data_IF_582945727250
#
_entry.id   IF_582945727250
#
_cell.length_a   1.000
_cell.length_b   1.000
_cell.length_c   1.000
_cell.angle_alpha   90.00
_cell.angle_beta   90.00
_cell.angle_gamma   90.00
#
_symmetry.space_group_name_H-M   'P 1'
#
loop_
_entity.id
_entity.type
_entity.pdbx_description
1 polymer ?
#
# COMPACT_ATOMS: atom_id res chain seq x y z
N UNK A 1 -16.42 -12.39 21.80
CA UNK A 1 -15.65 -14.21 21.40
C UNK A 1 -13.81 -13.88 22.18
N UNK A 2 -13.78 -14.84 22.85
CA UNK A 2 -12.05 -14.78 23.49
C UNK A 2 -11.19 -14.49 22.14
N UNK A 3 -10.53 -13.52 22.70
CA UNK A 3 -9.26 -12.92 21.39
C UNK A 3 -8.23 -14.19 20.82
N UNK A 4 -8.14 -15.30 21.87
CA UNK A 4 -7.39 -16.35 21.13
C UNK A 4 -8.47 -17.21 19.73
N UNK A 5 -9.39 -16.86 19.80
CA UNK A 5 -10.48 -17.58 18.84
C UNK A 5 -9.83 -16.90 17.36
N UNK A 6 -9.60 -15.43 17.40
CA UNK A 6 -9.82 -14.71 15.85
C UNK A 6 -8.97 -15.18 15.09
N UNK A 7 -7.39 -15.19 15.69
CA UNK A 7 -6.98 -16.06 14.19
C UNK A 7 -7.28 -17.56 13.75
N UNK A 8 -7.82 -18.01 14.42
CA UNK A 8 -9.08 -19.41 14.06
C UNK A 8 -9.99 -18.86 12.74
N UNK A 9 -10.50 -18.19 12.87
CA UNK A 9 -11.80 -17.46 11.85
C UNK A 9 -11.13 -16.42 10.86
N UNK A 10 -10.05 -16.24 10.91
CA UNK A 10 -9.75 -14.65 9.92
C UNK A 10 -8.32 -14.38 10.51
N UNK A 11 -8.07 -13.68 9.90
CA UNK A 11 -6.64 -12.32 9.58
C UNK A 11 -6.64 -11.12 10.90
N UNK A 12 -5.61 -10.62 11.01
CA UNK A 12 -5.79 -9.40 11.45
C UNK A 12 -4.46 -8.68 10.62
N UNK A 13 -4.68 -7.34 10.39
CA UNK A 13 -3.64 -6.40 9.69
C UNK A 13 -3.81 -6.68 8.12
N UNK A 14 -2.60 -6.06 7.09
CA UNK A 14 -2.69 -6.12 6.03
C UNK A 14 -1.20 -6.41 5.95
N UNK A 15 -0.78 -7.43 6.68
CA UNK A 15 0.45 -7.87 6.55
C UNK A 15 0.63 -9.23 6.97
N UNK A 16 -0.29 -10.37 7.10
CA UNK A 16 -0.93 -11.18 7.78
C UNK A 16 0.30 -12.38 7.00
N UNK A 17 0.30 -12.08 5.34
CA UNK A 17 1.71 -12.89 4.79
C UNK A 17 3.04 -12.78 5.02
N UNK A 18 3.29 -12.01 6.39
CA UNK A 18 4.69 -12.07 6.33
C UNK A 18 5.08 -12.90 7.48
N UNK A 19 4.25 -12.85 8.39
CA UNK A 19 4.34 -13.82 9.84
C UNK A 19 4.09 -15.09 9.39
N UNK A 20 4.72 -16.21 10.01
CA UNK A 20 4.45 -17.58 10.15
C UNK A 20 2.81 -18.29 10.13
N UNK A 21 2.18 -18.88 9.31
CA UNK A 21 0.84 -19.46 9.28
C UNK A 21 0.83 -19.78 10.75
N UNK A 22 -0.59 -19.71 11.10
CA UNK A 22 -1.13 -20.17 12.39
C UNK A 22 -0.36 -19.25 13.70
N UNK A 23 0.31 -18.43 13.71
CA UNK A 23 0.64 -17.09 14.29
C UNK A 23 -0.69 -16.25 14.99
N UNK A 24 -0.92 -16.41 15.86
CA UNK A 24 -2.22 -15.66 16.81
C UNK A 24 -1.60 -14.42 16.91
N UNK A 25 -2.57 -13.46 15.82
CA UNK A 25 -1.76 -11.66 15.89
C UNK A 25 -3.18 -11.26 16.74
N UNK A 26 -2.79 -10.09 17.36
CA UNK A 26 -3.78 -9.11 18.15
C UNK A 26 -3.80 -7.68 17.38
N UNK A 27 -4.36 -7.05 18.25
CA UNK A 27 -4.09 -5.34 18.26
C UNK A 27 -3.20 -4.53 18.99
N UNK A 28 -3.17 -3.62 19.16
CA UNK A 28 -2.36 -2.87 20.16
C UNK A 28 -2.12 -1.20 19.92
N UNK A 29 -3.00 -0.38 20.45
CA UNK A 29 -2.74 0.85 20.67
C UNK A 29 -1.70 1.36 21.53
N UNK A 30 -0.69 2.14 21.57
CA UNK A 30 0.03 3.24 22.03
C UNK A 30 -0.30 4.26 22.15
N UNK A 31 -0.79 4.97 21.25
CA UNK A 31 -0.81 6.23 20.88
C UNK A 31 -2.68 6.56 20.40
N UNK A 32 -3.19 7.52 20.24
CA UNK A 32 -4.86 8.01 20.01
C UNK A 32 -4.67 9.23 19.66
N UNK A 33 -5.09 9.44 18.05
CA UNK A 33 -5.14 10.60 17.40
C UNK A 33 -3.97 10.78 16.77
N UNK A 34 -4.13 12.14 15.72
CA UNK A 34 -3.21 12.24 14.83
C UNK A 34 -3.05 13.90 14.82
N UNK A 35 -1.74 13.95 14.52
CA UNK A 35 -0.84 15.53 14.70
C UNK A 35 -1.66 16.04 13.19
N UNK A 36 -1.89 15.42 12.35
CA UNK A 36 -1.73 15.40 11.15
C UNK A 36 -3.56 16.44 10.79
N UNK A 37 -4.32 16.57 9.99
CA UNK A 37 -5.74 17.50 9.26
C UNK A 37 -5.76 17.21 8.02
N UNK A 38 -5.40 15.88 7.08
CA UNK A 38 -5.37 15.33 5.76
C UNK A 38 -6.77 15.59 5.63
N UNK A 39 -7.23 16.01 4.68
CA UNK A 39 -8.89 16.71 4.33
C UNK A 39 -9.88 15.51 3.64
N UNK A 40 -8.77 14.37 2.89
CA UNK A 40 -8.93 13.16 2.69
C UNK A 40 -9.70 12.12 4.02
N UNK A 41 -8.98 12.68 5.16
CA UNK A 41 -8.86 11.35 6.27
C UNK A 41 -10.16 11.46 6.87
N UNK A 42 -10.74 10.30 7.65
CA UNK A 42 -11.87 10.33 8.28
C UNK A 42 -11.28 10.50 9.87
N UNK A 43 -9.91 10.10 10.29
CA UNK A 43 -9.40 10.39 11.52
C UNK A 43 -9.47 11.65 11.94
N UNK A 44 -9.29 12.90 11.16
CA UNK A 44 -9.25 14.17 11.90
C UNK A 44 -10.98 14.26 12.44
N UNK A 45 -11.92 13.41 11.97
CA UNK A 45 -13.22 13.65 12.30
C UNK A 45 -14.28 12.43 13.46
N UNK A 46 -13.21 11.64 13.27
CA UNK A 46 -14.08 10.50 14.39
C UNK A 46 -13.17 10.11 15.42
N UNK A 47 -11.56 10.44 15.13
CA UNK A 47 -10.63 10.43 16.63
C UNK A 47 -10.20 11.87 16.89
N UNK A 48 -9.02 11.80 18.07
CA UNK A 48 -8.96 13.35 18.04
C UNK A 48 -7.83 13.83 17.28
N UNK A 49 -8.50 15.19 16.62
CA UNK A 49 -7.60 15.92 15.56
C UNK A 49 -6.37 16.87 16.38
N UNK A 50 -5.74 17.26 15.34
CA UNK A 50 -4.28 17.79 15.86
C UNK A 50 -3.69 17.71 17.59
N UNK A 51 -3.73 16.46 17.98
CA UNK A 51 -3.30 16.08 19.17
C UNK A 51 -3.03 14.22 19.26
N UNK A 52 -2.25 14.03 20.04
CA UNK A 52 -1.73 12.72 19.92
C UNK A 52 -1.61 12.26 21.52
N UNK A 53 -2.60 11.45 22.09
CA UNK A 53 -3.06 11.34 23.52
C UNK A 53 -1.85 10.12 23.65
N UNK A 54 -0.58 9.69 24.75
CA UNK A 54 0.09 8.64 24.76
C UNK A 54 -0.17 8.05 25.77
N UNK A 55 -0.34 6.66 26.04
CA UNK A 55 -0.31 5.51 27.12
C UNK A 55 1.12 5.60 27.81
N UNK A 56 0.93 5.12 29.25
CA UNK A 56 2.28 5.07 29.76
C UNK A 56 3.47 3.66 28.70
N UNK A 57 4.49 3.81 28.55
CA UNK A 57 5.09 3.02 28.04
C UNK A 57 5.29 1.50 29.05
N UNK A 58 5.64 1.44 30.17
CA UNK A 58 5.36 0.19 30.66
C UNK A 58 4.02 -0.65 30.71
N UNK A 59 2.91 0.30 30.75
CA UNK A 59 1.28 -0.54 30.57
C UNK A 59 1.68 -1.19 29.32
N UNK A 60 2.05 -0.35 28.11
CA UNK A 60 1.92 -0.83 27.13
C UNK A 60 2.52 -2.30 27.35
N UNK A 61 3.88 -2.51 27.53
CA UNK A 61 5.12 -3.32 27.65
C UNK A 61 4.60 -4.12 28.41
N UNK A 62 3.81 -3.59 29.74
CA UNK A 62 2.79 -4.95 30.25
C UNK A 62 1.60 -5.46 29.66
N UNK A 63 1.21 -5.00 28.94
CA UNK A 63 0.25 -5.65 28.40
C UNK A 63 0.09 -6.50 27.03
N UNK A 64 1.47 -6.01 26.17
CA UNK A 64 2.08 -6.89 25.12
C UNK A 64 2.34 -8.15 25.96
N UNK A 65 3.29 -8.55 27.24
CA UNK A 65 3.78 -9.41 27.85
C UNK A 65 2.72 -10.08 28.28
N UNK A 66 1.30 -9.97 28.48
CA UNK A 66 -0.13 -9.92 28.86
C UNK A 66 -0.43 -10.96 27.49
N UNK A 67 -0.34 -10.64 26.52
CA UNK A 67 -1.03 -10.98 25.03
C UNK A 67 -0.15 -12.01 25.05
N UNK A 68 1.36 -11.81 25.09
CA UNK A 68 2.13 -13.08 24.88
C UNK A 68 2.02 -14.42 26.08
N UNK A 69 1.71 -13.87 27.05
CA UNK A 69 1.85 -15.23 28.28
C UNK A 69 0.27 -15.65 28.61
N UNK A 70 -0.84 -14.93 27.76
CA UNK A 70 -1.91 -15.55 28.06
C UNK A 70 -2.29 -16.20 27.37
N UNK A 71 -2.38 -15.37 25.95
CA UNK A 71 -2.96 -15.67 24.59
C UNK A 71 -2.48 -16.11 23.35
N UNK A 72 -1.20 -16.41 23.85
CA UNK A 72 -0.05 -16.96 23.02
C UNK A 72 0.24 -16.35 21.64
N UNK A 73 -0.27 -14.35 21.85
CA UNK A 73 -0.45 -13.50 20.67
C UNK A 73 0.99 -13.48 20.18
N UNK A 74 2.03 -13.82 19.13
CA UNK A 74 2.83 -13.71 18.35
C UNK A 74 3.15 -12.77 17.43
N UNK A 75 2.35 -11.73 17.06
CA UNK A 75 2.35 -10.78 16.30
C UNK A 75 0.74 -9.22 16.67
N UNK A 76 1.47 -8.35 16.72
CA UNK A 76 0.43 -7.19 16.48
C UNK A 76 0.48 -6.31 15.88
N UNK A 77 -0.63 -5.57 15.35
CA UNK A 77 -0.88 -4.62 14.77
C UNK A 77 -1.26 -3.44 15.38
N UNK A 78 0.17 -2.23 15.14
CA UNK A 78 -0.10 -1.21 15.89
C UNK A 78 -1.34 -0.46 15.57
N UNK A 79 -2.63 -0.07 15.60
CA UNK A 79 -3.47 0.52 15.17
C UNK A 79 -3.08 2.14 15.62
N UNK A 80 -2.31 2.52 15.79
CA UNK A 80 -1.89 3.89 15.89
C UNK A 80 -1.89 4.46 14.57
N UNK A 81 -2.83 6.26 14.48
CA UNK A 81 -2.71 7.23 13.58
C UNK A 81 -1.65 7.95 13.20
N UNK A 82 -0.54 7.65 14.37
CA UNK A 82 0.39 8.51 14.79
C UNK A 82 1.66 8.08 15.18
N UNK A 83 2.07 6.98 15.34
CA UNK A 83 3.08 5.48 16.01
C UNK A 83 3.85 6.74 16.72
N UNK A 84 4.57 7.48 15.83
CA UNK A 84 6.51 7.93 15.66
C UNK A 84 5.80 9.30 16.42
N UNK A 85 4.95 9.74 17.17
CA UNK A 85 4.63 10.80 18.11
C UNK A 85 5.59 11.34 18.73
N UNK A 86 6.65 11.71 18.77
CA UNK A 86 7.96 12.12 20.08
C UNK A 86 9.27 11.14 19.45
N UNK A 87 9.60 11.45 19.34
CA UNK A 87 11.35 10.42 18.59
C UNK A 87 11.73 9.78 20.20
N UNK A 88 11.88 10.37 20.92
CA UNK A 88 12.76 10.21 22.31
C UNK A 88 12.02 9.10 22.96
N UNK A 89 10.51 8.87 22.73
CA UNK A 89 9.37 8.51 23.29
C UNK A 89 9.34 6.97 22.72
N UNK A 90 8.85 7.58 21.50
CA UNK A 90 8.95 6.08 20.66
C UNK A 90 10.08 4.80 20.65
N UNK A 91 11.22 5.80 20.40
CA UNK A 91 12.62 4.95 21.23
C UNK A 91 12.89 4.12 22.12
N UNK A 92 11.96 4.43 22.90
CA UNK A 92 12.10 4.57 24.75
C UNK A 92 11.20 3.20 24.50
N UNK A 93 9.94 3.29 24.08
CA UNK A 93 9.03 2.44 23.55
C UNK A 93 9.53 1.06 23.00
N UNK A 94 10.42 0.84 21.59
CA UNK A 94 10.88 0.13 21.18
C UNK A 94 12.12 -0.73 21.63
N UNK A 95 12.69 0.27 22.66
CA UNK A 95 13.79 -0.79 23.13
C UNK A 95 13.59 -0.89 24.45
N UNK A 96 12.35 -0.49 25.59
CA UNK A 96 12.00 -1.26 26.35
C UNK A 96 11.10 -2.66 25.58
N UNK A 97 10.73 -2.88 24.34
CA UNK A 97 9.84 -4.08 24.16
C UNK A 97 10.82 -4.95 23.38
N UNK A 98 12.56 -4.68 23.24
CA UNK A 98 13.41 -5.35 22.80
C UNK A 98 13.94 -6.06 24.14
N UNK A 99 14.29 -4.70 24.93
CA UNK A 99 14.91 -5.15 26.30
C UNK A 99 14.25 -6.41 27.24
N UNK A 100 12.72 -6.18 27.25
CA UNK A 100 11.90 -7.41 27.67
C UNK A 100 11.52 -8.60 26.98
N UNK A 101 12.80 -8.90 25.52
CA UNK A 101 12.05 -9.92 24.59
C UNK A 101 11.11 -10.34 24.47
N UNK A 102 10.56 -9.71 24.47
CA UNK A 102 8.62 -9.95 23.93
C UNK A 102 8.83 -10.97 23.18
N UNK A 103 9.32 -11.25 21.97
CA UNK A 103 9.42 -12.12 20.94
C UNK A 103 8.12 -11.98 19.91
N UNK A 104 7.23 -10.99 20.19
CA UNK A 104 6.18 -10.48 19.38
C UNK A 104 6.39 -9.76 18.29
N UNK A 105 6.23 -10.13 16.74
CA UNK A 105 6.22 -9.54 16.08
C UNK A 105 5.52 -8.06 15.97
N UNK A 106 5.53 -7.20 15.37
CA UNK A 106 4.28 -5.98 14.19
C UNK A 106 4.71 -5.25 13.50
N UNK A 107 3.71 -4.57 13.08
CA UNK A 107 3.86 -3.47 11.77
C UNK A 107 2.52 -2.47 12.27
N UNK A 108 3.09 -1.69 11.55
CA UNK A 108 2.36 -0.21 11.53
C UNK A 108 1.10 -0.23 10.25
N UNK A 109 0.24 -1.06 10.08
CA UNK A 109 -0.61 -0.98 8.74
C UNK A 109 -1.48 0.20 8.10
N UNK A 110 -1.51 1.14 9.52
CA UNK A 110 -2.43 2.50 9.20
C UNK A 110 -1.38 3.31 8.58
N UNK A 111 -0.36 3.48 8.50
CA UNK A 111 0.81 4.64 7.91
C UNK A 111 1.73 5.11 8.95
N UNK A 112 2.82 5.16 8.69
CA UNK A 112 2.98 6.29 9.56
C UNK A 112 3.36 7.80 8.75
N UNK A 113 3.65 8.58 9.43
CA UNK A 113 4.49 10.10 9.34
C UNK A 113 5.85 9.94 9.08
N UNK A 114 6.54 10.09 7.36
CA UNK A 114 7.15 10.11 7.10
C UNK A 114 8.72 10.81 7.73
N UNK A 115 8.13 12.41 7.81
CA UNK A 115 9.13 12.98 8.73
C UNK A 115 9.15 13.13 10.29
N UNK A 116 8.66 11.93 10.60
CA UNK A 116 9.21 11.22 12.14
C UNK A 116 9.95 10.11 11.78
N UNK A 117 10.19 9.58 10.57
CA UNK A 117 10.99 8.67 10.79
C UNK A 117 12.48 8.86 10.97
N UNK A 118 13.28 8.51 11.85
CA UNK A 118 14.93 8.96 11.66
C UNK A 118 15.05 7.84 11.90
N UNK A 119 16.70 7.71 11.54
CA UNK A 119 17.34 6.52 11.80
C UNK A 119 16.97 5.58 13.23
N UNK A 120 16.93 6.16 14.17
CA UNK A 120 17.49 6.16 15.90
C UNK A 120 15.92 5.36 16.21
N UNK A 121 14.53 6.03 15.05
CA UNK A 121 13.43 5.25 15.19
C UNK A 121 13.41 3.78 14.21
N UNK A 122 14.18 4.06 13.23
CA UNK A 122 14.23 2.83 12.16
C UNK A 122 14.80 1.34 12.78
N UNK A 123 16.38 1.42 13.65
CA UNK A 123 16.96 1.05 14.51
C UNK A 123 16.49 0.43 15.23
N UNK A 124 15.51 1.09 16.20
CA UNK A 124 14.86 0.42 17.11
C UNK A 124 13.33 0.01 16.89
N UNK A 125 12.94 0.42 16.05
CA UNK A 125 12.09 -0.39 15.16
C UNK A 125 12.17 -1.56 14.97
N UNK A 126 13.20 -2.19 14.20
CA UNK A 126 13.72 -3.45 13.73
C UNK A 126 14.40 -4.15 15.02
N UNK A 127 15.16 -3.70 15.87
CA UNK A 127 15.39 -4.42 17.10
C UNK A 127 14.38 -4.83 17.87
N UNK A 128 13.08 -4.34 17.79
CA UNK A 128 11.89 -4.35 18.87
C UNK A 128 10.74 -5.46 17.69
N UNK A 129 11.10 -6.07 16.55
CA UNK A 129 10.61 -7.25 16.03
C UNK A 129 9.24 -6.28 14.85
N UNK A 130 10.01 -5.37 14.38
CA UNK A 130 8.83 -4.79 13.28
C UNK A 130 9.33 -5.38 12.16
N UNK A 131 8.35 -5.76 11.67
CA UNK A 131 8.43 -6.83 9.98
C UNK A 131 7.34 -5.96 9.14
N UNK A 132 6.85 -4.76 9.20
CA UNK A 132 6.42 -3.91 8.20
C UNK A 132 6.14 -2.58 8.83
N UNK A 133 5.98 -1.76 8.02
CA UNK A 133 5.67 -0.21 7.80
C UNK A 133 5.47 -0.03 6.81
N UNK A 134 3.97 0.86 7.20
CA UNK A 134 3.20 1.40 6.24
C UNK A 134 3.82 3.32 5.81
N UNK A 135 3.76 3.73 4.68
CA UNK A 135 4.73 5.09 4.83
C UNK A 135 3.32 5.81 3.82
N UNK A 136 2.08 7.05 4.81
CA UNK A 136 1.30 7.73 4.08
C UNK A 136 2.34 8.63 2.87
N UNK A 137 2.38 8.81 1.55
CA UNK A 137 3.04 9.36 0.54
C UNK A 137 2.11 10.35 -0.04
N UNK A 138 0.60 10.18 -0.61
CA UNK A 138 -0.15 10.32 -1.11
C UNK A 138 0.06 10.44 -2.61
N UNK A 139 1.43 11.75 -2.81
CA UNK A 139 1.86 12.65 -3.76
C UNK A 139 3.14 12.58 -3.76
N UNK A 140 3.74 12.77 -4.81
CA UNK A 140 4.93 13.00 -5.09
C UNK A 140 5.09 14.79 -6.11
N UNK A 141 3.92 15.06 -6.05
CA UNK A 141 4.02 16.73 -6.25
C UNK A 141 3.93 17.37 -5.21
N UNK A 142 4.62 18.72 -4.73
CA UNK A 142 4.31 19.28 -3.51
C UNK A 142 3.12 20.49 -4.07
N UNK A 143 2.39 20.69 -5.19
CA UNK A 143 1.44 21.70 -5.31
C UNK A 143 0.12 20.90 -4.83
N UNK A 144 -0.25 19.30 -5.26
CA UNK A 144 -0.62 18.45 -4.62
C UNK A 144 -0.71 18.09 -3.07
N UNK A 145 0.35 18.17 -2.70
CA UNK A 145 0.86 17.95 -1.27
C UNK A 145 0.58 19.45 -0.45
N UNK A 146 0.47 20.75 -0.99
CA UNK A 146 0.52 21.55 -0.35
C UNK A 146 -1.29 21.50 0.12
N UNK A 147 -1.65 20.89 -0.49
CA UNK A 147 -3.65 20.70 -0.53
C UNK A 147 -3.69 19.88 1.02
N UNK A 148 -3.16 18.97 1.43
CA UNK A 148 -2.89 17.81 2.26
C UNK A 148 -1.86 18.21 3.21
N UNK A 149 -2.73 18.88 4.29
CA UNK A 149 -1.90 19.65 5.84
C UNK A 149 -1.53 18.61 6.50
N UNK A 150 -0.40 17.58 6.18
CA UNK A 150 -0.04 16.71 6.63
C UNK A 150 1.66 17.10 7.22
N UNK A 151 2.21 17.14 7.95
CA UNK A 151 3.31 17.59 8.57
C UNK A 151 4.60 16.94 7.39
N UNK A 152 4.38 16.22 6.50
CA UNK A 152 5.34 16.14 5.85
C UNK A 152 5.88 16.10 4.08
N UNK A 153 6.38 15.62 3.39
CA UNK A 153 6.45 16.25 1.77
C UNK A 153 7.87 15.49 1.17
N UNK A 154 7.75 15.67 -0.09
CA UNK A 154 8.90 15.02 -0.95
C UNK A 154 9.81 14.88 -0.10
N UNK A 155 10.99 15.83 0.59
CA UNK A 155 12.47 15.49 1.01
C UNK A 155 12.20 14.89 1.87
N UNK A 156 10.63 14.38 3.01
CA UNK A 156 10.75 13.48 3.74
C UNK A 156 10.83 11.96 3.29
N UNK A 157 10.18 12.17 2.63
CA UNK A 157 9.46 10.71 1.33
C UNK A 157 10.79 9.91 1.16
N UNK A 158 11.79 11.05 0.19
CA UNK A 158 12.65 10.25 0.03
C UNK A 158 13.87 10.48 1.15
N UNK A 159 13.89 10.93 2.33
CA UNK A 159 14.69 10.48 3.45
C UNK A 159 14.28 9.24 4.18
N UNK A 160 13.26 8.79 3.89
CA UNK A 160 12.53 7.35 4.62
C UNK A 160 12.95 6.61 3.76
N UNK A 161 13.12 6.46 2.35
CA UNK A 161 13.34 5.83 1.48
C UNK A 161 14.73 5.06 2.01
N UNK A 162 15.65 6.22 1.94
CA UNK A 162 17.21 6.41 2.15
C UNK A 162 17.27 5.32 3.77
N UNK A 163 16.63 5.73 4.85
CA UNK A 163 16.57 5.52 6.33
C UNK A 163 16.31 3.81 6.06
N UNK A 164 15.29 3.22 5.43
CA UNK A 164 14.58 2.04 5.38
C UNK A 164 15.28 1.15 4.00
N UNK A 165 16.23 1.50 3.36
CA UNK A 165 17.39 0.93 2.35
C UNK A 165 18.00 0.33 3.26
N UNK A 166 18.36 0.72 4.81
CA UNK A 166 19.50 0.37 5.76
C UNK A 166 18.73 -0.65 6.37
N UNK A 167 17.43 -1.17 6.53
CA UNK A 167 16.29 -1.98 7.14
C UNK A 167 15.73 -2.99 6.02
N UNK A 168 16.74 -4.02 5.19
CA UNK A 168 15.70 -4.59 4.29
C UNK A 168 14.93 -6.03 5.35
N UNK A 169 14.81 -6.23 6.53
CA UNK A 169 14.41 -6.90 7.05
C UNK A 169 12.73 -6.52 7.22
N UNK A 170 12.45 -4.97 7.13
CA UNK A 170 11.33 -4.01 7.25
C UNK A 170 10.63 -4.28 5.77
N UNK A 171 9.39 -4.87 6.10
CA UNK A 171 8.59 -4.79 4.50
C UNK A 171 7.72 -3.32 4.19
N UNK A 172 8.10 -2.02 3.59
CA UNK A 172 7.94 -1.15 3.38
C UNK A 172 6.59 -0.97 2.72
N UNK A 173 5.75 0.03 2.48
CA UNK A 173 4.65 -0.17 1.99
C UNK A 173 4.60 1.69 1.67
N UNK A 174 4.09 1.96 0.77
CA UNK A 174 3.56 2.91 0.62
C UNK A 174 2.33 3.16 0.19
N UNK A 175 1.39 4.55 0.91
CA UNK A 175 0.39 4.76 0.18
C UNK A 175 0.15 5.92 -0.50
N UNK A 176 -0.25 5.87 -2.09
CA UNK A 176 -0.33 6.87 -2.88
C UNK A 176 -1.62 6.79 -3.40
N UNK A 177 -2.42 8.20 -3.71
CA UNK A 177 -3.31 8.50 -3.90
C UNK A 177 -3.77 9.67 -4.99
N UNK A 178 -4.65 9.25 -6.26
CA UNK A 178 -4.39 10.04 -7.46
C UNK A 178 -5.91 10.60 -7.67
N UNK A 179 -6.05 11.32 -8.52
CA UNK A 179 -7.38 12.22 -9.29
C UNK A 179 -8.17 12.81 -7.55
N UNK A 180 -6.89 13.60 -7.40
CA UNK A 180 -7.44 15.00 -6.53
C UNK A 180 -8.03 16.01 -7.31
N UNK A 181 -9.65 16.51 -7.01
CA UNK A 181 -10.32 17.39 -8.04
C UNK A 181 -9.62 18.58 -7.48
N UNK A 182 -10.59 20.06 -8.61
CA UNK A 182 -9.64 21.15 -8.45
C UNK A 182 -10.50 21.79 -7.50
N UNK A 183 -9.65 22.75 -6.91
CA UNK A 183 -10.04 23.26 -6.06
C UNK A 183 -9.47 24.80 -6.04
N UNK A 184 -10.40 25.47 -6.79
CA UNK A 184 -10.22 27.09 -7.31
C UNK A 184 -9.42 28.20 -6.41
N UNK A 185 -10.59 27.63 -4.86
CA UNK A 185 -10.17 28.74 -3.63
C UNK A 185 -9.03 28.52 -3.03
N UNK A 186 -8.35 27.70 -3.05
CA UNK A 186 -6.91 26.94 -2.81
C UNK A 186 -5.94 27.23 -3.63
N UNK A 187 -6.42 27.93 -5.09
CA UNK A 187 -5.60 28.00 -6.40
C UNK A 187 -4.27 26.64 -6.38
N UNK A 188 -5.16 25.49 -6.68
CA UNK A 188 -5.20 24.10 -7.15
C UNK A 188 -6.25 23.47 -8.42
N UNK A 189 -5.31 23.66 -9.78
CA UNK A 189 -6.37 23.47 -10.75
C UNK A 189 -6.93 21.76 -10.80
N UNK A 190 -6.40 21.02 -9.84
CA UNK A 190 -6.66 20.03 -9.80
C UNK A 190 -5.44 19.00 -10.53
N UNK A 191 -5.84 17.67 -10.35
CA UNK A 191 -4.15 17.16 -10.52
C UNK A 191 -4.20 16.57 -11.82
N UNK A 192 -2.91 16.97 -12.27
CA UNK A 192 -2.70 17.08 -13.98
C UNK A 192 -2.31 15.59 -13.94
N UNK A 193 -1.80 15.20 -15.32
CA UNK A 193 -0.78 13.88 -15.58
C UNK A 193 0.39 14.20 -14.92
N UNK A 194 0.72 15.48 -15.32
CA UNK A 194 2.71 15.80 -15.05
C UNK A 194 2.33 15.91 -13.59
N UNK A 195 1.56 16.13 -12.87
CA UNK A 195 1.80 16.02 -11.21
C UNK A 195 1.48 14.11 -10.95
N UNK A 196 0.61 13.53 -11.38
CA UNK A 196 1.12 11.95 -11.61
C UNK A 196 1.86 11.31 -11.68
N UNK A 197 2.89 12.26 -12.80
CA UNK A 197 4.28 10.99 -13.25
C UNK A 197 5.19 12.18 -12.40
N UNK A 198 5.36 13.36 -11.71
CA UNK A 198 5.76 13.45 -10.37
C UNK A 198 5.44 12.59 -8.85
N UNK A 199 4.59 12.09 -8.88
CA UNK A 199 4.59 11.26 -8.00
C UNK A 199 5.01 9.24 -8.64
N UNK A 200 4.49 9.03 -9.55
CA UNK A 200 5.13 8.09 -10.04
C UNK A 200 6.85 8.23 -9.41
N UNK A 201 7.51 8.81 -10.43
CA UNK A 201 8.57 9.52 -10.63
C UNK A 201 9.57 9.73 -9.08
N UNK A 202 8.79 9.95 -7.73
CA UNK A 202 8.82 9.76 -6.30
C UNK A 202 9.29 8.58 -6.31
N UNK A 203 8.30 7.85 -6.46
CA UNK A 203 7.84 6.10 -5.73
C UNK A 203 8.96 5.79 -5.92
N UNK A 204 9.71 5.63 -7.42
CA UNK A 204 10.95 4.92 -8.44
C UNK A 204 11.51 5.31 -7.39
N UNK A 205 11.87 6.65 -7.46
CA UNK A 205 13.26 6.98 -6.35
C UNK A 205 13.43 6.69 -4.84
N UNK A 206 11.97 6.56 -4.13
CA UNK A 206 11.99 6.13 -2.57
C UNK A 206 12.39 4.25 -2.73
N UNK A 207 11.91 3.75 -3.70
CA UNK A 207 12.13 2.58 -3.46
C UNK A 207 11.83 1.60 -2.87
N UNK A 208 10.75 1.90 -2.11
CA UNK A 208 9.74 0.92 -1.32
C UNK A 208 9.72 -0.58 -1.85
N UNK A 209 9.00 -0.92 -1.18
CA UNK A 209 9.11 -2.62 -1.14
C UNK A 209 7.39 -2.43 -2.28
N UNK A 210 6.44 -1.97 -1.93
CA UNK A 210 5.22 -2.11 -2.88
C UNK A 210 4.62 -0.94 -2.54
N UNK A 211 3.87 -0.27 -3.21
CA UNK A 211 3.14 1.07 -2.96
C UNK A 211 1.87 0.48 -3.46
N UNK A 212 0.87 0.82 -2.44
CA UNK A 212 -0.89 0.52 -2.21
C UNK A 212 -1.19 2.08 -3.32
N UNK A 213 -1.83 1.96 -4.45
CA UNK A 213 -2.52 3.60 -5.56
C UNK A 213 -4.08 3.42 -5.15
N UNK A 214 -4.38 4.55 -4.45
CA UNK A 214 -5.69 4.83 -4.28
C UNK A 214 -6.04 5.85 -5.10
N UNK A 215 -6.81 5.66 -6.09
CA UNK A 215 -8.04 7.17 -6.23
C UNK A 215 -8.66 7.64 -5.44
N UNK A 216 -8.75 8.97 -5.15
CA UNK A 216 -9.19 9.68 -4.58
C UNK A 216 -10.46 9.02 -3.97
N UNK A 217 -10.96 8.30 -2.75
CA UNK A 217 -12.32 8.45 -1.99
C UNK A 217 -13.02 9.26 -1.38
N UNK A 218 -14.07 9.59 -1.81
CA UNK A 218 -14.84 10.92 -0.98
C UNK A 218 -15.49 10.05 -0.44
N UNK A 219 -14.85 10.24 1.07
CA UNK A 219 -15.60 10.01 2.27
C UNK A 219 -16.77 10.85 2.82
N UNK A 220 -17.68 10.50 3.04
CA UNK A 220 -18.67 11.42 3.64
C UNK A 220 -18.07 12.07 4.95
N UNK A 221 -18.69 13.45 5.55
CA UNK A 221 -18.25 14.32 6.52
C UNK A 221 -16.87 14.66 6.54
N UNK A 222 -16.11 14.36 5.48
CA UNK A 222 -14.19 14.40 5.40
C UNK A 222 -14.44 15.96 4.40
N UNK A 223 -13.65 17.04 4.86
CA UNK A 223 -13.40 18.35 4.02
C UNK A 223 -13.16 18.08 2.61
N UNK A 224 -12.47 17.83 1.86
CA UNK A 224 -12.18 17.25 0.40
C UNK A 224 -13.78 16.96 0.30
N UNK A 225 -14.42 15.76 0.22
CA UNK A 225 -15.82 15.24 -0.38
C UNK A 225 -16.98 16.94 -0.05
N UNK A 226 -17.00 17.34 0.95
CA UNK A 226 -17.68 18.55 1.26
C UNK A 226 -17.58 19.75 0.26
N UNK A 227 -16.19 19.83 0.13
CA UNK A 227 -15.77 20.65 -1.14
C UNK A 227 -16.44 19.84 -2.16
N UNK A 228 -16.36 19.05 -3.06
CA UNK A 228 -16.80 18.39 -4.33
C UNK A 228 -17.97 18.47 -4.15
N UNK A 229 -19.36 18.60 -2.99
CA UNK A 229 -20.52 18.78 -2.99
C UNK A 229 -20.96 20.00 -3.20
N UNK A 230 -19.94 20.78 -2.74
CA UNK A 230 -20.45 22.70 -2.70
C UNK A 230 -19.86 22.88 -4.47
N UNK A 231 -19.50 22.53 -4.80
CA UNK A 231 -19.09 22.41 -6.54
C UNK A 231 -19.62 22.66 -7.46
N UNK A 232 -20.26 20.60 -6.94
CA UNK A 232 -21.25 20.17 -7.90
C UNK A 232 -20.42 19.24 -8.69
N UNK A 233 -19.09 18.89 -7.84
CA UNK A 233 -18.44 17.24 -8.72
C UNK A 233 -19.08 16.21 -8.66
N UNK A 234 -20.01 16.41 -6.85
CA UNK A 234 -20.55 15.62 -6.44
C UNK A 234 -21.56 15.78 -6.42
N UNK A 235 -22.90 14.90 -6.15
CA UNK A 235 -24.00 14.78 -5.42
C UNK A 235 -23.97 14.43 -4.76
N UNK A 236 -24.99 14.78 -3.18
CA UNK A 236 -25.46 14.22 -2.49
C UNK A 236 -25.92 12.41 -3.23
N UNK A 237 -27.00 12.45 -3.68
CA UNK A 237 -27.02 11.22 -3.88
C UNK A 237 -25.65 9.61 -4.47
N UNK A 238 -25.51 10.42 -5.38
CA UNK A 238 -24.24 9.86 -5.61
C UNK A 238 -23.20 9.33 -4.97
N UNK A 239 -23.10 10.58 -3.89
CA UNK A 239 -22.40 9.36 -2.61
C UNK A 239 -23.14 8.70 -1.08
N UNK A 240 -24.46 9.12 -0.98
CA UNK A 240 -25.48 8.16 -0.28
C UNK A 240 -25.15 6.54 -1.44
N UNK A 241 -25.56 6.46 -2.69
CA UNK A 241 -25.57 5.12 -3.42
C UNK A 241 -24.21 4.74 -3.53
N UNK A 242 -23.08 5.45 -3.41
CA UNK A 242 -21.63 5.13 -3.18
C UNK A 242 -21.20 4.64 -4.61
N UNK A 243 -21.97 5.32 -6.05
CA UNK A 243 -21.83 5.77 -7.00
C UNK A 243 -20.04 6.37 -7.21
N UNK A 244 -20.38 7.00 -6.57
CA UNK A 244 -18.74 7.69 -6.38
C UNK A 244 -17.58 7.60 -5.74
N UNK A 245 -17.88 6.06 -5.11
CA UNK A 245 -16.53 5.28 -4.33
C UNK A 245 -15.67 4.97 -5.59
N UNK A 246 -14.27 5.25 -5.40
CA UNK A 246 -13.62 4.57 -6.82
C UNK A 246 -13.89 2.80 -6.26
N UNK A 247 -13.75 2.30 -7.56
CA UNK A 247 -13.76 0.90 -7.42
C UNK A 247 -12.76 -0.05 -6.94
N UNK A 248 -11.54 0.42 -6.33
CA UNK A 248 -10.20 -0.20 -5.86
C UNK A 248 -10.28 -0.30 -4.69
N UNK A 249 -10.60 -1.83 -3.93
CA UNK A 249 -10.21 -2.09 -3.14
C UNK A 249 -11.20 -4.05 -3.03
N UNK A 250 -10.48 -5.11 -2.08
CA UNK A 250 -11.06 -6.44 -2.46
C UNK A 250 -12.48 -6.51 -2.04
N UNK A 251 -13.52 -5.61 -2.17
CA UNK A 251 -14.93 -5.80 -1.95
C UNK A 251 -15.53 -5.58 -3.31
N UNK A 252 -16.61 -6.96 -3.42
CA UNK A 252 -17.46 -7.28 -4.65
C UNK A 252 -17.52 -6.26 -5.77
N UNK A 253 -17.37 -4.84 -5.79
CA UNK A 253 -17.38 -4.21 -7.25
C UNK A 253 -16.28 -4.73 -8.18
N UNK A 254 -15.49 -4.52 -7.26
CA UNK A 254 -13.79 -4.86 -8.35
C UNK A 254 -14.12 -6.13 -8.74
N UNK A 255 -14.81 -7.36 -8.37
CA UNK A 255 -14.90 -8.67 -9.00
C UNK A 255 -16.62 -7.85 -10.32
N UNK A 256 -16.61 -7.38 -9.26
CA UNK A 256 -18.17 -6.64 -10.65
C UNK A 256 -17.82 -5.74 -12.01
N UNK A 257 -16.59 -4.81 -11.54
CA UNK A 257 -16.19 -4.29 -12.80
C UNK A 257 -15.43 -5.07 -13.83
N UNK A 258 -14.41 -5.54 -13.01
CA UNK A 258 -13.75 -6.88 -13.59
C UNK A 258 -14.98 -7.89 -14.30
N UNK A 259 -15.96 -8.14 -13.87
CA UNK A 259 -17.07 -9.26 -14.43
C UNK A 259 -17.55 -8.35 -15.76
N UNK A 260 -17.87 -6.83 -15.47
CA UNK A 260 -18.20 -6.49 -16.61
C UNK A 260 -17.66 -5.93 -17.11
N UNK A 261 -16.47 -5.86 -17.53
CA UNK A 261 -15.38 -5.91 -18.31
C UNK A 261 -15.60 -6.78 -19.50
N UNK A 262 -15.11 -7.96 -18.48
CA UNK A 262 -15.16 -9.64 -19.14
C UNK A 262 -16.26 -9.52 -19.99
N UNK A 263 -17.66 -9.22 -19.47
CA UNK A 263 -18.94 -8.54 -20.82
C UNK A 263 -18.57 -7.73 -21.73
N UNK A 264 -18.52 -6.69 -21.08
CA UNK A 264 -18.92 -5.52 -22.11
C UNK A 264 -16.89 -5.03 -23.13
N UNK A 265 -16.19 -5.53 -22.74
CA UNK A 265 -15.03 -5.46 -23.63
C UNK A 265 -14.75 -4.17 -23.59
N UNK A 266 -14.70 -3.27 -22.92
CA UNK A 266 -14.48 -1.70 -23.01
C UNK A 266 -12.82 -1.63 -23.43
N UNK A 267 -12.52 -0.54 -23.84
CA UNK A 267 -10.78 -0.49 -24.62
C UNK A 267 -10.28 0.06 -22.57
N UNK A 268 -8.65 -0.46 -22.91
CA UNK A 268 -7.48 -0.23 -22.11
C UNK A 268 -6.99 1.05 -22.51
N UNK A 269 -6.64 2.06 -21.93
CA UNK A 269 -5.85 2.93 -23.09
C UNK A 269 -4.94 3.73 -21.64
N UNK A 270 -3.50 4.06 -22.24
CA UNK A 270 -2.47 5.10 -21.50
C UNK A 270 -2.63 6.25 -21.31
N UNK A 271 -3.87 6.52 -20.56
CA UNK A 271 -3.88 8.31 -20.30
C UNK A 271 -2.60 8.76 -19.69
N UNK A 272 -1.87 8.21 -18.97
CA UNK A 272 -0.07 8.98 -19.03
C UNK A 272 0.47 9.38 -20.26
N UNK A 273 0.30 8.83 -21.31
CA UNK A 273 1.04 9.47 -22.72
C UNK A 273 0.43 10.36 -23.30
N UNK A 274 -0.42 10.75 -22.70
CA UNK A 274 -0.87 12.26 -23.17
C UNK A 274 -0.63 13.66 -23.09
N UNK A 275 -1.30 14.70 -22.99
CA UNK A 275 -1.45 16.10 -22.62
C UNK A 275 -0.96 16.16 -21.27
N UNK A 276 0.39 16.56 -20.81
CA UNK A 276 1.18 16.46 -19.74
C UNK A 276 0.14 17.60 -18.62
N UNK A 277 -0.54 18.54 -19.21
CA UNK A 277 -1.08 19.40 -18.58
C UNK A 277 -2.49 19.26 -18.05
N UNK A 278 -2.76 18.01 -18.97
CA UNK A 278 -4.58 17.58 -19.02
C UNK A 278 -5.01 17.13 -17.74
N UNK A 279 -5.98 17.10 -16.98
CA UNK A 279 -6.70 16.86 -15.68
C UNK A 279 -7.58 15.75 -16.18
N UNK A 280 -6.75 14.25 -15.66
CA UNK A 280 -8.01 13.17 -15.90
C UNK A 280 -9.43 13.26 -15.57
N UNK A 281 -10.33 12.50 -15.95
CA UNK A 281 -11.69 12.37 -15.58
C UNK A 281 -11.54 10.92 -14.33
N UNK A 282 -12.34 10.80 -14.31
CA UNK A 282 -12.28 10.23 -13.14
C UNK A 282 -13.24 8.48 -13.58
N UNK A 283 -13.46 8.38 -14.84
CA UNK A 283 -13.89 7.15 -15.46
C UNK A 283 -12.15 6.39 -15.16
N UNK A 284 -11.27 7.55 -16.28
CA UNK A 284 -10.05 7.04 -16.65
C UNK A 284 -9.17 6.97 -15.16
N UNK A 285 -9.11 6.89 -14.32
CA UNK A 285 -8.35 6.43 -12.98
C UNK A 285 -8.35 5.18 -12.56
N UNK A 286 -8.79 4.27 -13.12
CA UNK A 286 -8.70 2.94 -13.10
C UNK A 286 -7.69 2.58 -14.13
N UNK A 287 -7.54 2.82 -15.29
CA UNK A 287 -6.68 2.65 -16.41
C UNK A 287 -5.27 3.09 -16.26
N UNK A 288 -5.17 4.95 -15.53
CA UNK A 288 -4.31 5.45 -14.57
C UNK A 288 -3.99 4.72 -13.38
N UNK A 289 -4.91 4.05 -12.51
CA UNK A 289 -4.20 3.37 -11.00
C UNK A 289 -3.12 1.93 -11.69
N UNK A 290 -3.94 1.19 -12.64
CA UNK A 290 -2.98 0.22 -13.40
C UNK A 290 -2.16 0.78 -14.21
N UNK A 291 -1.62 1.17 -15.27
CA UNK A 291 -0.46 1.59 -15.21
C UNK A 291 0.70 2.01 -14.77
N UNK A 292 0.41 3.02 -13.63
CA UNK A 292 1.03 3.15 -12.34
C UNK A 292 1.44 2.41 -11.22
N UNK A 293 0.64 1.20 -11.03
CA UNK A 293 0.72 0.12 -10.23
C UNK A 293 1.81 -1.35 -10.87
N UNK A 294 1.44 -0.86 -11.98
CA UNK A 294 2.83 -1.88 -13.27
C UNK A 294 3.97 -0.83 -12.82
N UNK A 295 4.01 0.31 -13.35
CA UNK A 295 5.23 1.04 -12.77
C UNK A 295 6.57 1.25 -11.54
N UNK A 296 5.23 1.20 -10.94
CA UNK A 296 6.00 1.33 -9.00
C UNK A 296 6.29 -0.07 -8.92
N UNK A 297 5.45 -1.37 -8.88
CA UNK A 297 5.52 -2.17 -8.27
C UNK A 297 6.18 -3.35 -8.82
N UNK A 298 5.98 -3.68 -10.35
CA UNK A 298 6.46 -4.75 -11.14
C UNK A 298 7.46 -4.13 -12.20
N UNK A 299 8.03 -3.29 -12.26
CA UNK A 299 9.13 -2.92 -13.33
C UNK A 299 10.30 -3.24 -12.94
N UNK A 300 10.19 -2.89 -11.52
CA UNK A 300 11.83 -2.88 -10.21
C UNK A 300 12.03 -4.30 -10.43
N UNK A 301 10.73 -5.29 -10.02
CA UNK A 301 11.51 -6.79 -10.12
C UNK A 301 12.29 -7.18 -10.95
N UNK A 302 12.12 -6.90 -12.42
CA UNK A 302 13.43 -7.70 -13.27
C UNK A 302 14.96 -6.96 -12.55
N UNK A 303 15.16 -6.44 -11.60
CA UNK A 303 16.48 -5.77 -11.39
C UNK A 303 16.55 -6.26 -10.05
N UNK A 304 15.80 -6.81 -9.31
CA UNK A 304 15.41 -7.13 -7.66
C UNK A 304 17.08 -7.95 -7.23
N UNK A 305 17.57 -8.27 -6.97
CA UNK A 305 18.63 -8.67 -6.25
C UNK A 305 18.47 -9.68 -4.78
N UNK A 306 18.23 -8.74 -4.52
CA UNK A 306 18.26 -8.74 -2.96
C UNK A 306 17.60 -9.75 -2.22
N UNK A 307 17.83 -11.14 -1.75
CA UNK A 307 17.07 -12.19 -1.20
C UNK A 307 16.23 -12.01 -0.15
N UNK A 308 16.36 -11.41 0.66
CA UNK A 308 15.74 -10.93 1.58
C UNK A 308 13.96 -10.43 1.03
N UNK A 309 14.11 -9.09 0.11
CA UNK A 309 13.48 -8.71 -0.60
C UNK A 309 13.02 -9.29 -1.60
N UNK A 310 13.14 -10.25 -2.20
CA UNK A 310 12.73 -11.46 -3.14
C UNK A 310 12.05 -12.17 -2.38
N UNK A 311 12.70 -13.13 -0.77
CA UNK A 311 11.64 -13.81 -0.01
C UNK A 311 10.37 -13.02 0.37
N UNK A 312 10.62 -11.84 0.77
CA UNK A 312 9.35 -11.24 1.28
C UNK A 312 7.89 -10.73 -0.19
N UNK A 313 8.82 -10.55 -1.26
CA UNK A 313 7.77 -10.54 -2.20
C UNK A 313 7.60 -12.01 -2.67
N UNK A 314 7.90 -12.81 -2.66
CA UNK A 314 7.30 -14.06 -2.63
C UNK A 314 6.24 -14.33 -1.78
N UNK A 315 6.28 -13.97 -0.51
CA UNK A 315 5.05 -14.09 0.19
C UNK A 315 4.07 -13.46 -0.24
N UNK A 316 4.43 -12.46 -0.74
CA UNK A 316 3.25 -11.11 -0.85
C UNK A 316 2.62 -11.39 -2.64
N UNK A 317 3.69 -12.54 -3.46
CA UNK A 317 2.76 -13.05 -4.47
C UNK A 317 1.89 -14.59 -4.23
N UNK A 318 2.63 -15.22 -3.37
CA UNK A 318 1.82 -16.89 -3.11
C UNK A 318 0.35 -15.71 -2.46
N UNK A 319 0.68 -15.55 -1.36
CA UNK A 319 -0.73 -14.55 -1.05
C UNK A 319 -1.77 -14.04 -2.06
N UNK A 320 -1.39 -13.13 -3.00
CA UNK A 320 -1.60 -12.56 -4.18
C UNK A 320 -2.32 -13.74 -5.27
N UNK A 321 -1.30 -14.45 -5.73
CA UNK A 321 -1.41 -15.86 -7.31
C UNK A 321 -2.96 -16.62 -6.62
N UNK A 322 -2.22 -17.43 -5.46
CA UNK A 322 -2.54 -18.51 -4.95
C UNK A 322 -4.00 -17.95 -4.23
N UNK A 323 -4.40 -17.18 -3.41
CA UNK A 323 -5.25 -17.42 -2.57
C UNK A 323 -6.19 -16.40 -3.18
N UNK A 324 -5.67 -14.98 -3.49
CA UNK A 324 -6.55 -13.68 -3.51
C UNK A 324 -7.34 -13.79 -4.77
N UNK A 325 -6.43 -13.65 -6.11
CA UNK A 325 -6.27 -13.75 -7.02
C UNK A 325 -5.81 -14.65 -8.67
N UNK A 326 -5.94 -15.86 -8.56
CA UNK A 326 -5.37 -16.70 -8.99
C UNK A 326 -5.67 -16.50 -10.72
N UNK A 327 -6.35 -16.24 -11.44
CA UNK A 327 -6.22 -15.58 -12.83
C UNK A 327 -5.54 -14.25 -12.59
N UNK A 328 -4.71 -13.83 -12.07
CA UNK A 328 -4.26 -12.81 -12.26
C UNK A 328 -3.19 -12.88 -13.17
N UNK A 329 -2.86 -12.19 -14.53
CA UNK A 329 -2.20 -12.91 -15.21
C UNK A 329 -1.15 -12.05 -15.49
N UNK A 330 -0.90 -10.89 -14.92
CA UNK A 330 0.21 -9.40 -14.50
C UNK A 330 0.75 -10.48 -13.08
N UNK A 331 0.35 -10.83 -12.38
CA UNK A 331 0.37 -11.42 -10.97
C UNK A 331 1.41 -12.71 -11.00
N UNK A 332 0.99 -13.46 -12.02
CA UNK A 332 1.33 -14.77 -12.48
C UNK A 332 2.68 -14.27 -13.37
N UNK A 333 2.77 -13.33 -14.01
CA UNK A 333 4.27 -13.34 -15.17
C UNK A 333 5.14 -12.92 -13.88
N UNK A 334 5.19 -12.00 -13.24
CA UNK A 334 6.23 -11.24 -11.81
C UNK A 334 6.05 -12.42 -11.36
N UNK A 335 5.58 -13.19 -10.46
CA UNK A 335 5.64 -14.53 -9.80
C UNK A 335 6.19 -15.31 -10.51
N UNK A 336 6.46 -15.53 -11.37
CA UNK A 336 7.17 -16.74 -12.94
C UNK A 336 8.77 -15.99 -12.30
N UNK A 337 8.73 -14.35 -12.27
CA UNK A 337 10.08 -13.74 -12.45
C UNK A 337 10.81 -13.93 -11.41
N UNK A 338 10.00 -13.84 -9.79
CA UNK A 338 10.60 -14.09 -8.55
C UNK A 338 10.81 -15.75 -8.21
N UNK A 339 10.36 -16.42 -8.52
CA UNK A 339 10.20 -17.97 -9.16
C UNK A 339 11.77 -18.33 -9.64
N UNK A 340 11.71 -18.12 -10.92
CA UNK A 340 12.97 -17.83 -11.86
C UNK A 340 14.65 -17.31 -10.57
N UNK A 341 13.96 -16.15 -9.93
CA UNK A 341 14.96 -15.56 -9.00
C UNK A 341 15.79 -16.65 -8.10
N UNK A 342 14.82 -17.29 -7.42
CA UNK A 342 15.32 -18.27 -6.71
C UNK A 342 15.65 -19.74 -7.08
N UNK A 343 15.54 -19.43 -8.16
CA UNK A 343 16.11 -20.91 -8.51
C UNK A 343 15.10 -22.11 -8.71
N UNK A 344 13.82 -21.75 -8.65
CA UNK A 344 12.44 -22.98 -8.87
C UNK A 344 12.22 -22.72 -10.59
N UNK A 345 12.96 -23.27 -11.34
CA UNK A 345 12.52 -23.31 -12.29
C UNK A 345 11.06 -23.81 -13.08
N UNK A 346 10.84 -25.40 -12.43
CA UNK A 346 9.56 -25.29 -12.72
C UNK A 346 8.08 -24.65 -12.19
N UNK A 347 8.78 -24.39 -10.95
CA UNK A 347 7.28 -23.52 -10.51
C UNK A 347 7.55 -21.58 -11.44
N UNK A 348 8.72 -21.64 -12.07
CA UNK A 348 8.87 -20.59 -12.81
C UNK A 348 8.00 -20.46 -14.52
N UNK A 349 8.14 -21.90 -14.80
CA UNK A 349 7.25 -22.76 -16.41
C UNK A 349 6.02 -22.38 -16.25
N UNK A 350 5.88 -23.22 -14.77
CA UNK A 350 4.06 -23.44 -14.18
C UNK A 350 3.76 -21.85 -14.60
N UNK A 351 4.36 -20.95 -13.86
CA UNK A 351 3.50 -19.36 -13.66
C UNK A 351 3.64 -18.92 -14.87
N UNK A 352 4.62 -18.95 -15.80
CA UNK A 352 4.86 -18.14 -16.88
C UNK A 352 3.37 -18.57 -17.83
N UNK A 353 3.34 -20.25 -17.89
CA UNK A 353 2.28 -20.44 -18.88
C UNK A 353 1.00 -20.25 -18.24
N UNK A 354 0.58 -19.83 -17.01
CA UNK A 354 -0.57 -19.56 -16.21
C UNK A 354 -0.95 -17.79 -16.98
N UNK A 355 0.49 -17.37 -16.78
CA UNK A 355 0.29 -16.13 -17.39
C UNK A 355 0.02 -15.80 -18.83
N UNK A 356 0.47 -16.33 -19.13
CA UNK A 356 0.11 -16.94 -21.07
C UNK A 356 -1.43 -17.38 -21.10
N UNK A 357 -1.78 -18.38 -20.48
CA UNK A 357 -2.92 -18.37 -20.67
C UNK A 357 -3.80 -17.76 -20.21
N UNK A 358 -4.03 -17.00 -19.33
CA UNK A 358 -5.03 -15.86 -18.72
C UNK A 358 -4.88 -14.34 -19.40
N UNK A 359 -3.25 -14.40 -20.38
CA UNK A 359 -3.27 -13.13 -21.23
C UNK A 359 -4.31 -13.17 -22.22
N UNK A 360 -4.07 -14.49 -23.04
CA UNK A 360 -4.63 -14.98 -24.00
C UNK A 360 -6.43 -15.03 -24.03
N UNK A 361 -6.82 -15.66 -23.40
CA UNK A 361 -8.07 -16.48 -22.90
C UNK A 361 -9.15 -15.14 -22.33
N UNK A 362 -8.73 -13.97 -21.95
CA UNK A 362 -9.30 -12.91 -21.10
C UNK A 362 -8.93 -11.38 -21.50
N UNK A 363 -9.97 -11.21 -22.70
CA UNK A 363 -9.90 -10.13 -23.07
C UNK A 363 -9.39 -8.66 -22.14
N UNK A 364 -9.77 -8.67 -21.18
CA UNK A 364 -9.08 -7.85 -19.91
C UNK A 364 -7.69 -7.92 -19.99
N UNK A 365 -7.44 -8.77 -19.70
CA UNK A 365 -5.61 -9.01 -19.75
C UNK A 365 -4.90 -8.81 -21.39
N UNK A 366 -6.02 -9.44 -22.33
CA UNK A 366 -5.45 -9.00 -23.73
C UNK A 366 -5.26 -7.76 -24.05
N UNK A 367 -6.14 -6.65 -23.68
CA UNK A 367 -5.76 -5.33 -24.46
C UNK A 367 -4.64 -4.84 -23.41
N UNK A 368 -4.64 -5.52 -22.23
CA UNK A 368 -3.26 -4.59 -21.30
C UNK A 368 -1.72 -4.90 -21.31
N UNK A 369 -1.95 -6.57 -21.72
CA UNK A 369 -0.82 -7.06 -22.31
C UNK A 369 -0.26 -6.58 -23.76
N UNK A 370 -1.12 -6.48 -24.62
CA UNK A 370 -0.76 -5.58 -25.64
C UNK A 370 -0.35 -3.88 -25.55
N UNK A 371 -1.12 -3.01 -24.65
CA UNK A 371 -0.73 -1.68 -24.38
C UNK A 371 0.44 -1.42 -23.73
N UNK A 372 0.71 -2.39 -22.80
CA UNK A 372 1.73 -2.25 -21.91
C UNK A 372 2.91 -2.98 -22.43
N UNK A 373 2.96 -3.84 -23.96
CA UNK A 373 3.92 -5.04 -24.22
C UNK A 373 4.28 -5.97 -23.22
N UNK A 374 3.90 -6.13 -22.54
CA UNK A 374 3.77 -7.27 -21.94
C UNK A 374 4.01 -8.86 -22.21
N UNK A 375 3.37 -8.66 -23.25
CA UNK A 375 3.72 -9.79 -24.05
C UNK A 375 5.37 -10.04 -24.61
N UNK A 376 5.65 -9.15 -25.33
CA UNK A 376 7.52 -9.37 -25.10
C UNK A 376 8.06 -10.11 -23.62
N UNK A 377 7.20 -9.23 -22.72
CA UNK A 377 8.20 -9.61 -21.43
C UNK A 377 8.04 -11.20 -20.94
N UNK A 378 7.18 -11.81 -21.27
CA UNK A 378 7.00 -13.41 -21.27
C UNK A 378 7.62 -13.98 -21.73
N UNK A 379 8.06 -13.56 -23.27
CA UNK A 379 9.13 -13.99 -24.34
C UNK A 379 10.52 -13.88 -23.67
N UNK A 380 10.49 -12.98 -23.31
CA UNK A 380 12.36 -12.27 -22.50
C UNK A 380 12.36 -13.41 -21.34
N UNK A 381 11.05 -13.54 -20.66
CA UNK A 381 11.29 -14.43 -19.09
C UNK A 381 11.68 -16.21 -19.68
N UNK A 382 10.70 -16.02 -20.53
CA UNK A 382 10.79 -17.70 -21.21
C UNK A 382 11.84 -17.88 -21.70
N UNK A 383 13.01 -17.40 -22.48
CA UNK A 383 14.39 -17.11 -23.08
C UNK A 383 14.93 -17.10 -21.78
N UNK A 384 15.18 -16.01 -20.75
CA UNK A 384 16.26 -16.21 -19.75
C UNK A 384 15.52 -17.60 -18.85
N UNK A 385 14.64 -18.00 -18.56
CA UNK A 385 14.36 -19.55 -18.31
C UNK A 385 15.05 -21.04 -18.95
N UNK A 386 14.79 -20.47 -20.07
CA UNK A 386 15.65 -21.78 -21.14
C UNK A 386 17.17 -21.88 -20.94
N UNK A 387 17.63 -20.67 -20.57
CA UNK A 387 19.07 -20.54 -20.59
C UNK A 387 20.43 -20.81 -19.20
N UNK A 388 18.90 -21.63 -18.50
CA UNK A 388 19.64 -21.79 -16.78
C UNK A 388 19.40 -23.07 -16.57
#
# INVERSE_FOLDING_TARGET
>A
MPIERYSSIGTIGNFYWLFPPGTRAGTILANRGCRAHCRFCSVDKFNISGLVLKRDIDIILDELERLRDRYEIGHVMMLDDDLFNGEKRTVDLFNGWAKRKLNITWDASNGVIASALTEEIADAAEKSGCIALALGIESGNPEVLKNIPKPSGVKHYLRAGEIMKKHPKIFTKGYLIVGFPPEPERNFSGESVKMIWDTINLAKQMDLDWYTIQPLNLIPGVDITNHALVQGILTEQELIDGSERPLLGATGRQIKRAKEEKTEARPFVNYLDGDPGRIPLREEMIDIWFVMDYMVNYEKLWQLKDPIKINMLHKLFTNMCDIAYKDNALGNLFFALLEHGLGNIEQANFRLELARQFSQNNDYWRKRFSILGLSTLIKDLEQKILAT
#
